data_IF_577748081367
#
_entry.id   IF_577748081367
#
_cell.length_a   1.000
_cell.length_b   1.000
_cell.length_c   1.000
_cell.angle_alpha   90.00
_cell.angle_beta   90.00
_cell.angle_gamma   90.00
#
_symmetry.space_group_name_H-M   'P 1'
#
loop_
_entity.id
_entity.type
_entity.pdbx_description
1 polymer ?
#
# COMPACT_ATOMS: atom_id res chain seq x y z
N UNK A 1 -12.34 -9.65 6.06
CA UNK A 1 -11.74 -8.27 5.52
C UNK A 1 -10.13 -8.36 5.45
N UNK A 2 -9.54 -8.15 4.47
CA UNK A 2 -8.18 -7.76 4.34
C UNK A 2 -7.18 -7.05 5.16
N UNK A 3 -6.27 -7.05 5.79
CA UNK A 3 -5.49 -6.15 6.99
C UNK A 3 -3.95 -5.13 6.24
N UNK A 4 -3.74 -5.56 4.88
CA UNK A 4 -2.96 -5.30 3.91
C UNK A 4 -3.24 -4.21 2.76
N UNK A 5 -2.57 -4.09 1.65
CA UNK A 5 -2.71 -3.09 0.40
C UNK A 5 -3.35 -1.82 1.13
N UNK A 6 -2.84 -0.59 1.47
CA UNK A 6 -3.37 0.20 1.68
C UNK A 6 -4.55 0.43 2.61
N UNK A 7 -4.78 -0.74 3.63
CA UNK A 7 -5.71 -1.06 4.41
C UNK A 7 -6.29 0.23 5.50
N UNK A 8 -4.95 0.73 6.04
CA UNK A 8 -4.86 2.03 6.73
C UNK A 8 -5.83 2.92 6.12
N UNK A 9 -5.95 3.51 4.62
CA UNK A 9 -6.69 4.74 4.15
C UNK A 9 -8.23 4.22 4.20
N UNK A 10 -8.73 3.34 3.99
CA UNK A 10 -10.29 2.52 3.65
C UNK A 10 -11.15 1.58 4.72
N UNK A 11 -9.83 0.97 5.21
CA UNK A 11 -10.39 -0.06 6.47
C UNK A 11 -11.27 0.36 7.61
N UNK A 12 -11.15 1.67 8.13
CA UNK A 12 -11.92 2.14 9.25
C UNK A 12 -13.02 2.43 9.01
N UNK A 13 -13.21 2.93 7.78
CA UNK A 13 -14.82 3.14 7.28
C UNK A 13 -15.27 1.95 7.30
N UNK A 14 -15.12 1.07 6.06
CA UNK A 14 -15.64 -0.12 6.05
C UNK A 14 -16.08 -1.13 7.07
N UNK A 15 -15.04 -1.19 8.10
CA UNK A 15 -15.30 -1.91 9.18
C UNK A 15 -16.31 -1.22 10.48
N UNK A 16 -16.28 -0.07 10.71
CA UNK A 16 -17.35 0.60 11.47
C UNK A 16 -19.08 0.54 10.34
N UNK A 17 -19.06 0.79 8.83
CA UNK A 17 -20.14 0.67 8.74
C UNK A 17 -20.55 -0.71 8.60
N UNK A 18 -19.92 -1.98 8.32
CA UNK A 18 -20.42 -3.29 8.02
C UNK A 18 -20.73 -4.02 9.33
N UNK A 19 -20.09 -3.53 10.23
CA UNK A 19 -20.47 -3.48 12.03
C UNK A 19 -21.78 -2.64 12.23
N UNK A 20 -21.69 -1.70 11.88
CA UNK A 20 -23.14 -0.68 12.00
C UNK A 20 -24.35 -1.26 11.02
N UNK A 21 -24.35 -2.57 10.52
CA UNK A 21 -25.22 -3.19 9.48
C UNK A 21 -25.44 -4.48 9.98
N UNK A 22 -24.28 -5.12 11.27
CA UNK A 22 -24.40 -6.15 12.18
C UNK A 22 -24.06 -7.71 11.05
N UNK A 23 -23.03 -7.22 10.29
CA UNK A 23 -22.09 -7.93 9.81
C UNK A 23 -21.21 -8.52 10.79
N UNK A 24 -20.52 -9.97 10.93
CA UNK A 24 -19.80 -10.37 11.85
C UNK A 24 -18.78 -10.66 11.17
N UNK A 25 -17.86 -9.81 11.10
CA UNK A 25 -16.51 -9.54 10.68
C UNK A 25 -15.00 -10.44 10.93
N UNK A 26 -14.69 -10.94 9.91
CA UNK A 26 -13.48 -11.78 10.14
C UNK A 26 -12.35 -10.98 9.83
N UNK A 27 -11.48 -10.81 10.63
CA UNK A 27 -9.95 -9.92 10.39
C UNK A 27 -9.03 -11.10 10.18
N UNK A 28 -8.08 -11.42 9.55
CA UNK A 28 -6.50 -12.22 9.95
C UNK A 28 -6.07 -12.10 11.16
N UNK A 29 -5.65 -12.99 11.52
CA UNK A 29 -4.68 -13.38 12.89
C UNK A 29 -3.12 -14.29 12.61
N UNK A 30 -3.22 -14.65 11.84
CA UNK A 30 -1.83 -15.24 11.42
C UNK A 30 -0.64 -13.97 11.68
N UNK A 31 0.34 -14.27 12.08
CA UNK A 31 1.69 -13.21 12.41
C UNK A 31 1.81 -13.11 10.53
N UNK A 32 2.57 -11.63 10.21
CA UNK A 32 3.18 -11.57 8.53
C UNK A 32 3.81 -12.51 8.42
N UNK A 33 5.01 -12.82 9.21
CA UNK A 33 5.99 -13.82 8.88
C UNK A 33 5.67 -15.11 8.45
N UNK A 34 4.50 -15.54 9.11
CA UNK A 34 3.81 -16.53 9.27
C UNK A 34 3.07 -16.70 7.68
N UNK A 35 2.22 -15.72 7.66
CA UNK A 35 1.34 -15.83 6.49
C UNK A 35 2.35 -15.55 5.05
N UNK A 36 3.39 -15.42 4.95
CA UNK A 36 4.45 -15.68 3.96
C UNK A 36 4.57 -16.65 3.81
N UNK A 37 4.92 -17.12 4.83
CA UNK A 37 5.14 -18.53 4.72
C UNK A 37 5.07 -19.68 4.31
N UNK A 38 3.30 -19.67 3.83
CA UNK A 38 2.40 -20.48 3.62
C UNK A 38 2.35 -20.12 2.35
N UNK A 39 3.20 -19.25 1.48
CA UNK A 39 3.16 -19.56 0.09
C UNK A 39 4.43 -18.84 -0.19
N UNK A 40 5.15 -20.00 -0.90
CA UNK A 40 5.94 -20.28 -1.80
C UNK A 40 6.59 -19.27 -3.31
N UNK A 41 5.43 -18.80 -4.18
CA UNK A 41 4.88 -18.19 -4.81
C UNK A 41 5.94 -17.35 -5.38
N UNK A 42 6.55 -17.11 -6.76
CA UNK A 42 7.04 -15.95 -7.21
C UNK A 42 6.35 -14.79 -7.38
N UNK A 43 5.91 -14.15 -6.19
CA UNK A 43 4.90 -13.12 -6.28
C UNK A 43 5.33 -11.91 -5.45
N UNK A 44 5.16 -10.56 -5.56
CA UNK A 44 6.11 -9.43 -5.12
C UNK A 44 5.04 -10.05 -3.82
N UNK A 45 6.24 -9.17 -2.72
CA UNK A 45 5.34 -9.55 -1.19
C UNK A 45 4.47 -9.16 -0.26
N UNK A 46 4.11 -7.90 -0.93
CA UNK A 46 2.55 -7.19 -0.73
C UNK A 46 1.27 -8.19 -1.39
N UNK A 47 1.30 -9.00 -2.66
CA UNK A 47 0.76 -9.93 -3.02
C UNK A 47 1.00 -11.29 -2.56
N UNK A 48 1.86 -11.81 -1.85
CA UNK A 48 1.77 -12.79 -1.13
C UNK A 48 1.03 -12.52 0.02
N UNK A 49 1.40 -11.66 0.94
CA UNK A 49 0.70 -11.20 1.69
C UNK A 49 -0.44 -11.11 1.90
N UNK A 50 -1.40 -10.56 0.49
CA UNK A 50 -2.90 -10.07 0.43
C UNK A 50 -3.53 -11.76 0.08
N UNK A 51 -2.84 -12.74 -0.71
CA UNK A 51 -3.28 -13.94 -0.85
C UNK A 51 -3.28 -14.78 0.23
N UNK A 52 -2.38 -14.66 0.99
CA UNK A 52 -2.20 -15.29 1.97
C UNK A 52 -3.66 -14.76 2.83
N UNK A 53 -3.86 -13.97 2.95
CA UNK A 53 -4.94 -13.48 3.96
C UNK A 53 -6.13 -13.91 3.53
N UNK A 54 -6.16 -13.84 2.15
CA UNK A 54 -7.84 -14.16 1.30
C UNK A 54 -7.82 -15.82 1.93
N UNK A 55 -6.67 -15.96 1.86
CA UNK A 55 -6.90 -17.78 1.95
C UNK A 55 -7.06 -18.26 3.19
N UNK A 56 -6.44 -17.57 4.86
CA UNK A 56 -6.93 -17.46 5.99
C UNK A 56 -8.39 -17.30 6.09
N UNK A 57 -8.84 -16.00 5.75
CA UNK A 57 -9.97 -15.89 5.76
C UNK A 57 -11.36 -17.14 4.96
N UNK A 58 -10.85 -17.28 4.24
CA UNK A 58 -11.50 -18.82 3.40
C UNK A 58 -11.05 -19.87 4.50
N UNK A 59 -10.34 -19.82 4.68
CA UNK A 59 -10.22 -21.17 5.69
C UNK A 59 -10.99 -21.08 7.16
N UNK A 60 -11.19 -19.75 7.13
CA UNK A 60 -12.24 -19.46 8.41
C UNK A 60 -13.75 -19.57 8.24
N UNK A 61 -14.29 -19.68 6.96
CA UNK A 61 -15.55 -19.73 6.61
C UNK A 61 -16.09 -18.16 6.22
N UNK A 62 -14.96 -17.10 5.55
CA UNK A 62 -16.02 -16.16 5.03
C UNK A 62 -16.72 -16.28 3.78
N UNK A 63 -17.81 -15.60 4.05
CA UNK A 63 -19.20 -15.96 3.02
C UNK A 63 -18.65 -14.62 2.18
N UNK A 64 -17.93 -13.42 2.46
CA UNK A 64 -17.54 -12.94 1.29
C UNK A 64 -16.07 -11.94 2.01
N UNK A 65 -15.09 -11.63 1.04
CA UNK A 65 -14.23 -11.30 1.44
C UNK A 65 -13.83 -9.39 0.77
N UNK A 66 -13.55 -9.00 1.59
CA UNK A 66 -13.43 -7.33 1.44
C UNK A 66 -12.06 -6.88 0.97
N UNK A 67 -11.75 -6.75 -0.30
CA UNK A 67 -10.45 -6.63 -1.12
C UNK A 67 -10.49 -5.46 -1.70
N UNK A 68 -9.01 -4.57 -1.81
CA UNK A 68 -9.20 -3.44 -2.48
C UNK A 68 -9.21 -3.69 -4.32
N UNK A 69 -9.87 -2.54 -4.48
CA UNK A 69 -10.40 -2.42 -6.23
C UNK A 69 -8.82 -2.02 -6.98
N UNK A 70 -8.89 -2.01 -8.07
CA UNK A 70 -7.77 -1.13 -8.91
C UNK A 70 -7.59 0.09 -8.73
N UNK A 71 -6.54 0.43 -8.73
CA UNK A 71 -6.55 2.02 -8.93
C UNK A 71 -6.13 2.77 -10.06
N UNK A 72 -7.28 2.30 -11.16
CA UNK A 72 -7.54 2.68 -12.05
C UNK A 72 -6.64 1.71 -13.28
N UNK A 73 -6.98 2.13 -14.61
CA UNK A 73 -6.69 1.46 -15.76
C UNK A 73 -5.61 2.50 -15.92
N UNK A 74 -4.18 1.74 -16.59
CA UNK A 74 -3.18 1.95 -17.60
C UNK A 74 -3.47 1.58 -18.77
N UNK A 75 -3.88 3.15 -19.32
CA UNK A 75 -4.14 3.47 -20.88
C UNK A 75 -3.37 2.31 -21.87
N UNK A 76 -2.08 2.22 -21.32
CA UNK A 76 -1.22 1.81 -22.18
C UNK A 76 -0.78 0.23 -22.20
N UNK A 77 -1.30 -0.23 -20.76
CA UNK A 77 -1.32 -1.74 -20.45
C UNK A 77 0.32 -2.45 -20.07
N UNK A 78 1.31 -1.69 -20.76
CA UNK A 78 2.99 -2.00 -20.71
C UNK A 78 3.45 -2.05 -19.50
N UNK A 79 4.23 -2.65 -18.71
CA UNK A 79 5.81 -3.09 -18.00
C UNK A 79 4.93 -2.33 -16.70
N UNK A 80 3.58 -2.70 -16.25
CA UNK A 80 3.71 -2.37 -14.75
C UNK A 80 2.86 -4.24 -14.25
N UNK A 81 3.60 -3.54 -13.54
CA UNK A 81 3.24 -5.02 -12.26
C UNK A 81 1.14 -5.22 -12.59
N UNK A 82 0.96 -6.20 -12.85
CA UNK A 82 -0.24 -6.92 -12.37
C UNK A 82 -0.92 -6.59 -11.11
N UNK A 83 -0.73 -7.27 -10.23
CA UNK A 83 -0.97 -6.94 -8.93
C UNK A 83 -1.50 -5.73 -8.65
N UNK A 84 -0.77 -4.76 -9.17
CA UNK A 84 -0.72 -3.42 -9.08
C UNK A 84 -1.88 -2.76 -9.69
N UNK A 85 -1.90 -2.72 -10.69
CA UNK A 85 -2.95 -2.78 -11.89
C UNK A 85 -4.69 -3.64 -10.90
N UNK A 86 -4.76 -4.50 -10.98
CA UNK A 86 -5.84 -5.67 -10.30
C UNK A 86 -5.66 -6.52 -9.56
N UNK A 87 -5.41 -6.25 -8.22
CA UNK A 87 -4.86 -7.18 -7.01
C UNK A 87 -5.91 -8.22 -7.14
N UNK A 88 -7.77 -7.63 -6.93
CA UNK A 88 -8.56 -8.78 -6.67
C UNK A 88 -9.02 -10.03 -8.24
N UNK A 89 -8.39 -8.99 -9.68
CA UNK A 89 -8.37 -10.17 -10.40
C UNK A 89 -7.62 -11.33 -10.78
N UNK A 90 -6.23 -10.91 -9.83
CA UNK A 90 -5.16 -11.93 -9.78
C UNK A 90 -5.69 -12.68 -8.78
N UNK A 91 -6.03 -12.32 -7.64
CA UNK A 91 -6.16 -13.40 -6.81
C UNK A 91 -7.63 -14.32 -7.50
N UNK A 92 -8.90 -14.11 -7.82
CA UNK A 92 -9.32 -14.93 -8.44
C UNK A 92 -8.53 -15.45 -9.48
N UNK A 93 -8.03 -15.08 -10.27
CA UNK A 93 -6.95 -15.73 -11.58
C UNK A 93 -6.10 -17.23 -10.85
N UNK A 94 -5.38 -16.70 -10.00
CA UNK A 94 -4.73 -17.48 -9.36
C UNK A 94 -4.81 -18.17 -7.76
N UNK A 95 -6.24 -18.10 -7.25
CA UNK A 95 -6.45 -19.10 -6.21
C UNK A 95 -8.08 -19.44 -7.13
N UNK A 96 -8.49 -20.81 -6.98
CA UNK A 96 -9.83 -21.32 -7.53
C UNK A 96 -10.21 -21.11 -6.12
N UNK A 97 -11.68 -21.05 -6.29
CA UNK A 97 -12.53 -21.45 -5.30
C UNK A 97 -12.35 -20.60 -3.95
N UNK A 98 -12.45 -19.06 -4.70
CA UNK A 98 -12.54 -18.17 -3.06
C UNK A 98 -13.78 -17.95 -3.12
N UNK A 99 -14.41 -17.53 -2.39
CA UNK A 99 -15.53 -16.52 -1.98
C UNK A 99 -15.77 -15.62 -2.93
N UNK A 100 -17.15 -14.74 -2.54
CA UNK A 100 -16.97 -13.70 -3.66
C UNK A 100 -16.10 -12.29 -3.09
N UNK A 101 -15.26 -11.80 -4.03
CA UNK A 101 -14.61 -10.50 -3.70
C UNK A 101 -15.57 -9.31 -3.74
N UNK A 102 -15.57 -8.50 -2.62
CA UNK A 102 -16.19 -7.25 -2.67
C UNK A 102 -14.74 -6.41 -2.57
N UNK A 103 -15.00 -5.63 -4.29
CA UNK A 103 -13.99 -4.84 -4.58
C UNK A 103 -14.75 -3.44 -3.83
N UNK A 104 -13.38 -2.84 -3.07
CA UNK A 104 -13.58 -1.10 -2.76
C UNK A 104 -12.59 -0.53 -3.22
N UNK A 105 -12.40 0.53 -3.44
CA UNK A 105 -11.45 1.33 -3.63
C UNK A 105 -10.81 1.62 -2.58
N UNK A 106 -9.62 1.78 -2.71
CA UNK A 106 -8.31 2.04 -1.44
C UNK A 106 -8.58 3.75 -1.20
N UNK A 107 -9.46 4.45 -1.67
CA UNK A 107 -9.34 5.61 -1.05
C UNK A 107 -10.62 5.77 -0.97
N UNK A 108 -10.88 6.61 0.29
CA UNK A 108 -12.18 7.10 0.41
C UNK A 108 -12.63 8.62 0.24
N UNK A 109 -13.68 8.16 -1.23
CA UNK A 109 -14.08 9.50 -2.08
C UNK A 109 -15.32 9.53 -1.96
N UNK A 110 -16.02 10.49 -2.65
CA UNK A 110 -17.31 10.80 -2.41
C UNK A 110 -18.14 9.69 -3.44
N UNK A 111 -17.92 9.19 -4.31
CA UNK A 111 -18.59 7.51 -4.62
C UNK A 111 -18.38 6.73 -3.77
N UNK A 112 -17.75 6.54 -2.82
CA UNK A 112 -17.98 5.30 -2.23
C UNK A 112 -19.13 5.31 -1.34
N UNK A 113 -19.96 6.22 -1.39
CA UNK A 113 -21.28 6.26 -0.22
C UNK A 113 -22.41 5.39 -1.32
N UNK A 114 -22.68 5.73 -2.66
CA UNK A 114 -22.96 4.67 -3.41
C UNK A 114 -22.93 3.61 -3.50
N UNK A 115 -21.44 3.10 -3.21
CA UNK A 115 -21.32 1.50 -3.75
C UNK A 115 -21.26 1.00 -2.16
N UNK A 116 -21.15 1.59 -0.90
CA UNK A 116 -21.24 0.76 0.43
C UNK A 116 -23.36 1.02 0.35
N UNK A 117 -23.83 2.14 0.20
CA UNK A 117 -25.28 1.97 0.14
C UNK A 117 -25.48 0.35 -1.06
N UNK A 118 -24.86 0.18 -2.29
CA UNK A 118 -24.87 -1.02 -2.86
C UNK A 118 -24.76 -2.33 -1.95
N UNK A 119 -23.39 -2.65 -1.54
CA UNK A 119 -23.34 -3.51 -0.58
C UNK A 119 -24.24 -3.55 0.90
N UNK A 120 -24.67 -2.45 1.38
CA UNK A 120 -25.60 -2.60 2.57
C UNK A 120 -26.74 -3.30 1.88
N UNK A 121 -27.45 -2.89 0.99
CA UNK A 121 -28.54 -3.23 0.60
C UNK A 121 -28.59 -4.80 0.44
N UNK A 122 -27.62 -5.53 -0.02
CA UNK A 122 -27.45 -6.62 -0.35
C UNK A 122 -27.23 -7.66 0.96
N UNK A 123 -26.39 -6.84 1.81
CA UNK A 123 -26.42 -7.38 3.18
C UNK A 123 -27.87 -7.71 3.97
N UNK A 124 -28.39 -6.47 4.25
CA UNK A 124 -29.35 -5.89 5.32
C UNK A 124 -30.94 -5.83 4.26
N UNK A 125 -30.71 -5.65 3.12
CA UNK A 125 -31.91 -5.39 2.39
C UNK A 125 -33.18 -4.45 2.64
N UNK A 126 -32.88 -4.13 4.00
CA UNK A 126 -33.26 -2.85 4.27
C UNK A 126 -32.57 -1.69 4.39
N UNK A 127 -33.19 -0.56 3.79
CA UNK A 127 -33.03 0.49 2.96
C UNK A 127 -32.66 2.20 4.28
N UNK A 128 -33.31 1.53 5.55
CA UNK A 128 -33.13 2.23 6.62
C UNK A 128 -31.96 2.01 7.61
N UNK A 129 -32.11 0.57 7.43
CA UNK A 129 -31.18 0.81 8.27
C UNK A 129 -29.39 0.71 7.27
N UNK A 130 -29.14 0.44 6.45
CA UNK A 130 -28.42 1.11 5.48
C UNK A 130 -27.81 2.51 5.48
N UNK A 131 -29.10 3.22 5.56
CA UNK A 131 -29.09 5.06 5.61
C UNK A 131 -28.35 5.16 6.89
N UNK A 132 -28.94 4.53 8.30
CA UNK A 132 -28.37 4.76 9.41
C UNK A 132 -27.14 4.74 9.85
N UNK A 133 -26.55 3.56 8.82
CA UNK A 133 -25.03 3.13 9.35
C UNK A 133 -24.41 3.51 8.48
N UNK A 134 -24.89 4.55 7.29
CA UNK A 134 -24.06 5.57 6.40
C UNK A 134 -23.62 6.99 7.64
N UNK A 135 -24.91 6.98 7.69
CA UNK A 135 -25.40 8.05 8.97
C UNK A 135 -24.54 8.29 9.80
N UNK A 136 -24.29 7.30 10.09
CA UNK A 136 -23.51 6.81 11.63
C UNK A 136 -21.85 6.70 10.99
N UNK A 137 -21.22 6.43 9.71
CA UNK A 137 -19.79 6.42 9.98
C UNK A 137 -19.48 7.41 8.08
N UNK A 138 -20.10 8.36 8.57
CA UNK A 138 -20.09 9.22 7.19
C UNK A 138 -18.89 10.45 7.83
N UNK A 139 -18.19 10.30 9.14
CA UNK A 139 -17.47 11.14 9.71
C UNK A 139 -16.29 10.59 9.51
N UNK A 140 -16.38 9.65 9.38
CA UNK A 140 -14.97 8.51 8.50
C UNK A 140 -14.82 8.35 7.31
N UNK A 141 -15.41 8.97 6.06
CA UNK A 141 -15.29 9.68 4.70
C UNK A 141 -14.40 10.80 4.95
N UNK A 142 -13.29 10.58 5.29
CA UNK A 142 -12.41 11.58 5.11
C UNK A 142 -10.88 11.14 4.51
N UNK A 143 -10.54 11.81 3.83
CA UNK A 143 -9.24 11.70 2.93
C UNK A 143 -7.86 11.05 4.10
N UNK A 144 -7.25 10.36 3.78
CA UNK A 144 -6.28 9.68 4.48
C UNK A 144 -5.29 10.63 4.82
N UNK A 145 -4.89 10.77 6.14
CA UNK A 145 -3.72 11.54 6.17
C UNK A 145 -2.54 11.04 6.89
N UNK A 146 -1.58 11.07 6.56
CA UNK A 146 -0.49 10.38 6.69
C UNK A 146 0.20 10.82 7.93
N UNK A 147 1.00 10.09 9.16
CA UNK A 147 1.31 10.26 10.37
C UNK A 147 2.51 11.55 9.83
N UNK A 148 2.80 12.04 10.78
CA UNK A 148 3.62 13.09 10.65
C UNK A 148 5.32 12.43 10.79
N UNK A 149 6.08 12.90 9.95
CA UNK A 149 7.21 12.58 9.82
C UNK A 149 8.38 12.33 11.19
N UNK A 150 8.87 11.35 11.68
CA UNK A 150 9.61 11.79 12.74
C UNK A 150 10.78 12.87 12.76
N UNK A 151 11.24 13.34 13.94
CA UNK A 151 12.38 14.10 14.21
C UNK A 151 13.41 13.13 14.72
N UNK A 152 14.51 13.47 14.26
CA UNK A 152 15.98 12.71 13.87
C UNK A 152 17.16 13.49 13.42
N UNK A 153 18.06 13.05 14.18
CA UNK A 153 19.47 14.01 13.57
C UNK A 153 20.33 14.10 12.63
N UNK A 154 19.26 12.39 11.97
CA UNK A 154 19.85 11.88 10.37
C UNK A 154 18.14 11.36 10.29
N UNK A 155 17.78 11.69 9.20
CA UNK A 155 16.63 11.33 8.51
C UNK A 155 17.09 10.62 7.23
N UNK A 156 16.35 9.39 7.21
CA UNK A 156 16.33 8.24 5.97
C UNK A 156 15.26 8.42 5.50
N UNK A 157 15.11 9.27 4.16
CA UNK A 157 13.61 9.10 3.74
C UNK A 157 13.34 7.41 3.21
N UNK A 158 12.09 7.19 3.53
CA UNK A 158 11.83 5.94 3.18
C UNK A 158 11.00 6.15 1.50
N UNK A 159 11.02 5.64 0.61
CA UNK A 159 10.15 5.92 -0.64
C UNK A 159 10.04 4.37 -0.79
N UNK A 160 8.76 3.99 -1.32
CA UNK A 160 7.86 2.39 -2.12
C UNK A 160 6.41 3.04 -2.50
N UNK A 161 6.26 2.01 -3.44
CA UNK A 161 5.14 1.69 -3.82
C UNK A 161 3.89 1.85 -2.45
N UNK A 162 3.05 2.47 -2.91
CA UNK A 162 2.08 2.50 -1.36
C UNK A 162 1.27 1.41 -0.73
N UNK A 163 1.57 0.28 -1.50
CA UNK A 163 0.62 -0.39 -1.02
C UNK A 163 1.74 -1.27 -0.36
N UNK A 164 3.24 -1.05 -0.26
CA UNK A 164 4.50 -1.39 0.37
C UNK A 164 4.33 -0.60 1.66
N UNK A 165 4.51 0.90 1.45
CA UNK A 165 5.10 1.63 2.03
C UNK A 165 4.22 1.93 3.13
N UNK A 166 2.48 1.60 3.50
CA UNK A 166 1.85 1.88 4.02
C UNK A 166 2.02 0.54 5.38
N UNK A 167 2.80 -0.24 5.14
CA UNK A 167 2.27 -1.44 5.58
C UNK A 167 3.98 -2.18 6.34
N UNK A 168 4.60 -1.51 7.00
CA UNK A 168 5.71 -1.48 7.61
C UNK A 168 5.93 -3.39 8.11
N UNK A 169 5.49 -3.48 8.39
CA UNK A 169 5.33 -5.25 8.55
C UNK A 169 6.20 -6.38 7.42
N UNK A 170 5.59 -5.39 6.31
CA UNK A 170 6.19 -6.04 4.76
C UNK A 170 8.04 -5.96 5.13
N UNK A 171 8.99 -4.93 5.84
CA UNK A 171 10.04 -4.58 5.68
C UNK A 171 10.74 -4.70 6.72
N UNK A 172 10.48 -5.26 7.79
CA UNK A 172 10.97 -4.86 9.18
C UNK A 172 12.29 -4.87 9.11
N UNK A 173 13.31 -5.96 8.17
CA UNK A 173 14.55 -5.72 8.12
C UNK A 173 15.25 -4.43 7.55
N UNK A 174 14.54 -3.91 6.13
CA UNK A 174 14.91 -2.40 6.46
C UNK A 174 15.40 -1.33 7.56
N UNK A 175 13.75 -1.72 8.36
CA UNK A 175 13.87 -0.29 9.51
C UNK A 175 15.07 -0.66 10.32
N UNK A 176 15.39 -1.88 10.79
CA UNK A 176 16.33 -2.16 11.92
C UNK A 176 17.70 -2.30 11.20
N UNK A 177 17.81 -2.50 10.03
CA UNK A 177 19.17 -2.10 9.71
C UNK A 177 19.13 -0.53 9.47
N UNK A 178 18.31 0.23 8.83
CA UNK A 178 18.42 1.82 8.71
C UNK A 178 18.95 2.26 10.34
N UNK A 179 18.06 1.45 11.63
CA UNK A 179 17.94 2.15 13.00
C UNK A 179 19.43 1.87 13.34
N UNK A 180 19.97 0.63 13.30
CA UNK A 180 21.54 -0.10 13.74
C UNK A 180 22.10 0.64 13.15
N UNK A 181 22.42 1.32 11.42
CA UNK A 181 23.08 2.45 10.60
C UNK A 181 23.67 4.05 11.14
N UNK A 182 22.40 4.34 12.40
CA UNK A 182 22.18 5.60 12.82
C UNK A 182 21.38 6.33 12.43
N UNK A 183 19.89 5.83 11.27
CA UNK A 183 19.45 6.25 10.51
C UNK A 183 18.20 6.81 11.50
N UNK A 184 17.30 7.54 11.37
CA UNK A 184 15.96 7.90 11.66
C UNK A 184 14.95 7.55 10.24
N UNK A 185 14.77 6.31 10.03
CA UNK A 185 13.54 5.80 9.01
C UNK A 185 12.39 7.01 8.68
N UNK A 186 11.72 7.53 7.65
CA UNK A 186 10.81 8.53 8.04
C UNK A 186 10.11 8.70 6.28
N UNK A 187 8.98 8.22 6.55
CA UNK A 187 8.01 8.14 5.35
C UNK A 187 7.44 9.77 5.08
N UNK A 188 6.90 9.42 3.61
CA UNK A 188 6.54 11.33 3.38
C UNK A 188 5.15 11.63 4.18
N UNK A 189 5.24 12.27 5.13
CA UNK A 189 3.92 13.36 5.49
C UNK A 189 2.96 14.18 4.58
N UNK A 190 2.96 13.51 3.43
CA UNK A 190 2.17 13.96 2.59
C UNK A 190 0.92 13.53 1.59
N UNK A 191 -0.05 14.29 1.92
CA UNK A 191 -1.20 13.20 0.85
C UNK A 191 -0.95 12.47 0.11
N UNK A 192 -1.61 11.39 -0.10
CA UNK A 192 -1.33 10.80 -1.94
C UNK A 192 -1.78 11.69 -2.64
N UNK A 193 -2.59 12.49 -2.93
CA UNK A 193 -2.78 13.27 -3.97
C UNK A 193 -1.90 14.08 -3.58
N UNK A 194 -1.21 14.72 -2.78
CA UNK A 194 -0.04 15.86 -2.98
C UNK A 194 1.09 14.68 -3.70
N UNK A 195 1.17 13.29 -2.85
CA UNK A 195 2.62 12.82 -3.88
C UNK A 195 2.24 12.24 -5.07
N UNK A 196 0.93 12.43 -5.43
CA UNK A 196 0.58 12.34 -7.26
C UNK A 196 0.77 13.76 -7.89
N UNK A 197 0.87 14.34 -7.24
CA UNK A 197 1.06 15.80 -7.85
C UNK A 197 2.73 16.01 -7.86
N UNK A 198 3.52 15.84 -7.05
CA UNK A 198 4.86 16.39 -6.98
C UNK A 198 5.37 14.55 -7.73
N UNK A 199 5.19 13.71 -8.10
CA UNK A 199 4.87 12.67 -9.37
C UNK A 199 4.94 12.59 -10.37
N UNK A 200 3.78 13.54 -10.45
CA UNK A 200 3.87 14.27 -11.76
C UNK A 200 4.82 15.22 -11.99
N UNK A 201 5.41 15.97 -11.33
CA UNK A 201 6.31 16.85 -12.01
C UNK A 201 7.78 16.25 -11.73
N UNK A 202 7.94 15.41 -11.53
CA UNK A 202 9.08 14.09 -12.27
C UNK A 202 9.57 14.27 -13.40
N UNK A 203 8.61 14.28 -14.22
CA UNK A 203 8.96 14.49 -15.45
C UNK A 203 9.17 13.36 -16.63
N UNK A 204 8.82 12.13 -15.36
CA UNK A 204 8.81 11.00 -15.96
C UNK A 204 7.58 10.52 -16.49
N UNK A 205 7.23 9.91 -17.76
CA UNK A 205 6.03 9.41 -18.19
C UNK A 205 6.01 7.99 -17.34
N UNK A 206 4.78 8.76 -16.35
CA UNK A 206 3.96 7.62 -15.17
C UNK A 206 2.36 7.52 -15.46
N UNK A 207 1.69 6.67 -15.65
CA UNK A 207 -0.14 6.46 -15.87
C UNK A 207 -0.61 5.70 -14.75
N UNK A 208 -0.20 5.24 -13.80
CA UNK A 208 -0.75 4.76 -12.71
C UNK A 208 -0.64 5.61 -11.43
N UNK A 209 -1.32 5.85 -10.52
CA UNK A 209 -1.53 6.76 -9.59
C UNK A 209 -0.70 5.97 -8.33
N UNK A 210 -0.62 4.93 -8.10
CA UNK A 210 -0.08 4.14 -7.20
C UNK A 210 1.86 4.22 -7.73
N UNK A 211 2.29 4.11 -9.33
CA UNK A 211 3.51 4.50 -9.38
C UNK A 211 3.65 6.09 -9.40
N UNK A 212 2.55 6.99 -9.81
CA UNK A 212 2.98 8.38 -9.40
C UNK A 212 2.76 8.86 -7.80
N UNK A 213 2.73 8.09 -6.60
CA UNK A 213 2.70 8.43 -5.39
C UNK A 213 4.07 8.10 -5.01
N UNK A 214 4.64 6.62 -5.71
CA UNK A 214 6.23 6.47 -4.72
C UNK A 214 6.91 7.15 -5.88
N UNK A 215 6.67 7.64 -7.18
CA UNK A 215 7.64 8.86 -7.67
C UNK A 215 7.62 9.91 -6.76
N UNK A 216 6.68 10.63 -7.08
CA UNK A 216 6.04 11.51 -5.62
C UNK A 216 6.68 11.82 -4.11
N UNK A 217 6.65 10.56 -3.66
CA UNK A 217 7.90 10.29 -2.64
C UNK A 217 8.86 10.34 -2.79
N UNK A 218 9.45 9.87 -3.68
CA UNK A 218 10.84 10.09 -3.98
C UNK A 218 11.38 11.11 -4.29
N UNK A 219 10.48 12.47 -5.06
CA UNK A 219 10.60 13.00 -5.11
C UNK A 219 10.28 14.49 -4.20
N UNK A 220 9.55 14.16 -3.37
CA UNK A 220 8.60 15.12 -2.19
C UNK A 220 10.09 14.91 -1.26
N UNK A 221 10.68 13.77 -0.75
CA UNK A 221 11.93 13.43 0.39
C UNK A 221 12.62 14.39 -0.35
N UNK A 222 13.23 13.94 -1.35
CA UNK A 222 14.44 14.65 -2.29
C UNK A 222 14.28 15.51 -2.33
N UNK A 223 13.87 16.46 -2.06
CA UNK A 223 13.56 18.02 -1.43
C UNK A 223 13.72 18.42 -0.34
N UNK A 224 13.18 18.31 0.95
CA UNK A 224 13.09 18.25 1.85
C UNK A 224 14.61 18.42 2.95
N UNK A 225 15.47 19.73 2.53
CA UNK A 225 16.36 20.32 3.72
C UNK A 225 16.39 19.15 5.15
N UNK A 226 15.72 18.48 5.06
CA UNK A 226 16.03 17.76 6.74
C UNK A 226 16.15 16.39 6.39
N UNK A 227 15.65 15.87 5.37
CA UNK A 227 16.17 14.33 4.53
C UNK A 227 18.02 14.75 3.91
N UNK A 228 18.01 13.41 4.88
CA UNK A 228 19.71 13.38 4.54
C UNK A 228 20.29 12.38 3.23
N UNK A 229 19.14 11.60 3.07
CA UNK A 229 19.53 10.24 2.02
C UNK A 229 17.63 10.00 1.84
N UNK A 230 18.36 8.91 1.27
CA UNK A 230 17.12 8.09 0.28
C UNK A 230 16.84 7.01 0.28
N UNK A 231 16.38 6.23 0.57
CA UNK A 231 16.14 4.76 0.43
C UNK A 231 14.97 4.68 -0.37
N UNK A 232 15.00 4.04 -1.43
CA UNK A 232 13.94 3.67 -2.84
C UNK A 232 13.77 2.22 -2.36
N UNK A 233 12.42 1.48 -1.45
CA UNK A 233 12.15 0.41 -1.79
C UNK A 233 11.11 -0.26 -2.39
N UNK A 234 11.30 -1.53 -3.28
CA UNK A 234 10.78 -2.14 -4.08
C UNK A 234 10.93 -3.51 -3.95
N UNK A 235 9.26 -4.12 -3.96
CA UNK A 235 9.21 -5.19 -4.47
C UNK A 235 10.07 -6.23 -4.89
N UNK A 236 10.79 -7.74 -3.80
CA UNK A 236 10.65 -8.66 -4.75
C UNK A 236 9.75 -8.73 -5.83
N UNK A 237 10.78 -9.67 -6.76
CA UNK A 237 10.11 -10.54 -8.24
C UNK A 237 8.72 -9.01 -8.81
N UNK A 238 9.70 -7.85 -8.58
CA UNK A 238 8.67 -7.00 -9.31
C UNK A 238 9.37 -6.17 -9.87
N UNK A 239 10.05 -6.36 -11.51
CA UNK A 239 10.84 -5.93 -12.65
C UNK A 239 10.55 -4.23 -13.39
N UNK A 240 9.14 -3.79 -13.46
CA UNK A 240 8.93 -2.79 -13.50
C UNK A 240 9.03 -2.05 -12.35
N UNK A 241 8.39 -1.88 -11.53
CA UNK A 241 9.27 -1.06 -9.78
C UNK A 241 10.43 -1.07 -9.89
N UNK A 242 11.44 -1.94 -9.79
CA UNK A 242 12.51 -1.90 -9.74
C UNK A 242 13.55 -0.81 -10.57
N UNK A 243 12.70 -0.80 -12.31
CA UNK A 243 13.19 -0.13 -13.26
C UNK A 243 12.78 1.40 -12.83
N UNK A 244 11.46 1.84 -12.48
CA UNK A 244 10.88 3.02 -11.95
C UNK A 244 11.96 3.39 -11.02
N UNK A 245 12.20 2.55 -9.90
CA UNK A 245 12.99 3.09 -8.80
C UNK A 245 14.24 3.78 -9.00
N UNK A 246 14.81 2.61 -10.17
CA UNK A 246 16.42 3.35 -10.79
C UNK A 246 16.35 4.71 -11.78
N UNK A 247 15.46 4.88 -12.16
CA UNK A 247 14.85 5.88 -13.02
C UNK A 247 14.83 7.28 -11.80
N UNK A 248 14.13 6.55 -10.57
CA UNK A 248 13.86 7.83 -9.87
C UNK A 248 15.22 7.87 -8.95
N UNK A 249 15.54 7.41 -8.48
CA UNK A 249 17.18 7.18 -8.10
C UNK A 249 18.01 8.61 -8.82
N UNK A 250 18.28 8.20 -10.50
CA UNK A 250 19.22 8.78 -11.36
C UNK A 250 18.65 10.12 -11.20
N UNK A 251 17.74 10.71 -11.17
CA UNK A 251 17.07 12.21 -10.75
C UNK A 251 16.96 12.67 -9.55
N UNK A 252 17.46 12.21 -8.39
CA UNK A 252 17.49 12.35 -7.30
C UNK A 252 18.63 12.91 -6.85
N UNK A 253 18.70 14.65 -6.44
CA UNK A 253 19.86 15.09 -6.43
C UNK A 253 20.78 14.66 -4.97
N UNK A 254 19.90 13.53 -3.79
CA UNK A 254 20.59 13.40 -2.91
C UNK A 254 21.21 12.47 -2.88
N UNK A 255 21.96 11.83 -1.37
CA UNK A 255 22.33 10.31 -1.38
C UNK A 255 20.97 9.33 -1.75
N UNK A 256 21.27 8.36 -2.28
CA UNK A 256 20.21 7.98 -2.79
C UNK A 256 20.34 6.26 -3.22
N UNK A 257 19.68 5.40 -2.32
CA UNK A 257 19.84 4.10 -2.86
C UNK A 257 18.83 3.26 -3.47
N UNK A 258 18.65 1.92 -4.23
CA UNK A 258 17.35 1.21 -4.56
C UNK A 258 17.99 -0.43 -3.47
N UNK A 259 16.67 -0.86 -2.73
CA UNK A 259 17.03 -1.85 -2.21
C UNK A 259 15.59 -2.73 -2.77
N UNK A 260 15.91 -4.00 -3.04
CA UNK A 260 15.35 -4.65 -3.68
C UNK A 260 15.14 -5.67 -2.03
N UNK A 261 13.46 -6.05 -1.58
CA UNK A 261 13.17 -6.84 -0.47
C UNK A 261 13.68 -8.04 -1.10
N UNK A 262 13.91 -8.97 0.31
CA UNK A 262 15.12 -10.33 0.10
C UNK A 262 16.49 -10.04 -0.08
N UNK A 263 16.78 -8.85 -0.18
CA UNK A 263 18.46 -8.34 -0.08
C UNK A 263 18.67 -8.14 1.05
N UNK A 264 20.30 -7.60 1.61
CA UNK A 264 20.48 -7.39 2.58
C UNK A 264 21.51 -6.02 2.49
N UNK A 265 20.15 -5.09 3.41
CA UNK A 265 19.74 -3.76 3.03
C UNK A 265 21.37 -2.93 3.55
N UNK A 266 21.99 -3.96 4.04
CA UNK A 266 23.17 -3.01 4.45
C UNK A 266 24.04 -2.36 3.57
N UNK A 267 24.11 -3.38 2.46
CA UNK A 267 24.84 -2.84 0.96
C UNK A 267 24.47 -1.35 0.42
N UNK A 268 23.03 -1.22 0.63
CA UNK A 268 22.49 -0.14 -0.08
C UNK A 268 22.43 1.59 1.13
N UNK A 269 22.20 0.95 2.33
CA UNK A 269 22.47 1.66 3.42
C UNK A 269 24.29 2.12 3.51
N UNK A 270 25.25 1.58 2.89
CA UNK A 270 26.28 1.94 2.87
C UNK A 270 26.55 3.19 1.97
N UNK A 271 26.11 2.81 0.80
CA UNK A 271 26.11 3.17 -0.55
C UNK A 271 25.70 4.75 -0.04
N UNK A 272 24.62 5.41 0.88
CA UNK A 272 23.86 6.41 0.91
C UNK A 272 25.43 7.47 1.70
N UNK A 273 25.70 6.82 3.23
CA UNK A 273 26.66 6.85 3.72
C UNK A 273 28.24 7.54 3.46
N UNK A 274 28.24 6.32 2.15
CA UNK A 274 29.28 7.16 1.33
C UNK A 274 29.14 8.45 0.56
N UNK A 275 28.06 8.50 0.10
CA UNK A 275 27.44 9.44 -1.05
C UNK A 275 27.36 10.81 0.00
N UNK A 276 26.93 10.48 1.32
CA UNK A 276 26.20 11.74 2.08
C UNK A 276 27.66 12.34 2.66
N UNK A 277 28.92 11.72 2.61
CA UNK A 277 30.39 12.54 3.08
C UNK A 277 30.92 13.18 2.09
#
# INVERSE_FOLDING_TARGET
>A
MVDTWMSERYLPFWRAYLRGLGAELLEPRLPVSEALARLEEPWPRPARLLAARVLELKARGAEAILVPEAVGESPRGTGTCPWAVDPASMLERVLPGLPPLVRVPPELAEGVLGLAARIGQELVQNPQEVRRALDRTRQLLKPYKPPAMPRGARLLGLAAMPYLLGDERLYPEVRQAAEAAGWTPARPDASPERLREEGARTGLNIDLPTDLEFAGAAHYLGRLGRVDGLLLVVCDHCPPEERLARRLAAATPKPVAVHVLGEDPQAALERIQKAAR
#
